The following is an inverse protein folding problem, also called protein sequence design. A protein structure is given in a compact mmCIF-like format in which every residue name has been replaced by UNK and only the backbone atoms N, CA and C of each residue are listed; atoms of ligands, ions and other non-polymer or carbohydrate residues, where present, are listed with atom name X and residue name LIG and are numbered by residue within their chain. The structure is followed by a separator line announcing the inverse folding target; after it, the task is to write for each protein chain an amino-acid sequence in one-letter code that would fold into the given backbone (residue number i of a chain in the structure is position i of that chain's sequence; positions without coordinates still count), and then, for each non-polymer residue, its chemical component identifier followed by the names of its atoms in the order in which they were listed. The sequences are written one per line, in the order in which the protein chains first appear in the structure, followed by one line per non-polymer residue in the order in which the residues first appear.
data_IF_159231315253
#
_entry.id   IF_159231315253
#
_cell.length_a   1.000
_cell.length_b   1.000
_cell.length_c   1.000
_cell.angle_alpha   90.00
_cell.angle_beta   90.00
_cell.angle_gamma   90.00
#
_symmetry.space_group_name_H-M   'P 1'
#
loop_
_entity.id
_entity.type
_entity.pdbx_description
1 polymer ?
#
# COMPACT_ATOMS: atom_id res chain seq x y z
N UNK A 1 -34.95 -90.09 -22.35
CA UNK A 1 -35.72 -89.53 -20.90
C UNK A 1 -34.87 -90.28 -19.64
N UNK A 2 -33.69 -89.67 -19.59
CA UNK A 2 -32.71 -90.05 -17.70
C UNK A 2 -33.07 -88.47 -16.87
N UNK A 3 -33.82 -88.51 -15.91
CA UNK A 3 -34.14 -87.57 -14.99
C UNK A 3 -32.41 -87.70 -13.62
N UNK A 4 -32.00 -86.65 -13.05
CA UNK A 4 -31.51 -87.06 -11.65
C UNK A 4 -30.34 -86.24 -11.84
N UNK A 5 -29.55 -85.21 -11.61
CA UNK A 5 -29.57 -85.43 -9.80
C UNK A 5 -29.12 -83.35 -9.71
N UNK A 6 -30.11 -82.78 -9.26
CA UNK A 6 -29.95 -81.86 -8.07
C UNK A 6 -28.47 -81.64 -7.90
N UNK A 7 -27.55 -80.16 -8.06
CA UNK A 7 -26.54 -79.48 -6.78
C UNK A 7 -27.00 -77.90 -6.50
N UNK A 8 -27.78 -77.64 -5.79
CA UNK A 8 -27.95 -76.27 -5.03
C UNK A 8 -26.07 -75.44 -4.97
N UNK A 9 -25.91 -74.80 -5.07
CA UNK A 9 -24.98 -73.71 -4.64
C UNK A 9 -25.31 -72.41 -4.35
N UNK A 10 -25.88 -72.14 -3.68
CA UNK A 10 -25.87 -70.72 -3.11
C UNK A 10 -25.08 -70.06 -2.74
N UNK A 11 -24.34 -68.98 -3.23
CA UNK A 11 -23.26 -68.26 -2.60
C UNK A 11 -23.64 -66.54 -2.77
N UNK A 12 -24.01 -65.75 -1.70
CA UNK A 12 -24.52 -64.74 -1.33
C UNK A 12 -23.24 -63.49 -1.50
N UNK A 13 -23.24 -62.04 -1.40
CA UNK A 13 -22.70 -61.17 -0.89
C UNK A 13 -21.98 -60.89 -2.24
N UNK A 14 -22.44 -59.50 -2.34
CA UNK A 14 -21.98 -57.71 -2.69
C UNK A 14 -20.36 -57.35 -2.69
N UNK A 15 -20.73 -56.98 -3.97
CA UNK A 15 -19.55 -55.92 -3.95
C UNK A 15 -20.28 -54.68 -4.76
N UNK A 16 -20.35 -53.46 -3.92
CA UNK A 16 -20.67 -52.46 -4.08
C UNK A 16 -19.52 -51.60 -4.41
N UNK A 17 -18.76 -51.65 -5.82
CA UNK A 17 -18.31 -51.07 -6.05
C UNK A 17 -17.52 -49.53 -6.19
N UNK A 18 -16.87 -49.28 -4.95
CA UNK A 18 -16.76 -48.02 -4.40
C UNK A 18 -16.61 -46.76 -5.56
N UNK A 19 -17.31 -45.96 -5.66
CA UNK A 19 -17.18 -44.74 -6.50
C UNK A 19 -16.35 -43.68 -5.40
N UNK A 20 -15.47 -43.77 -5.34
CA UNK A 20 -14.43 -43.25 -4.34
C UNK A 20 -13.16 -42.66 -5.18
N UNK A 21 -13.71 -40.55 -5.32
CA UNK A 21 -12.83 -39.45 -5.42
C UNK A 21 -12.30 -39.51 -6.69
N UNK A 22 -12.64 -38.30 -7.07
CA UNK A 22 -11.94 -37.59 -8.17
C UNK A 22 -11.33 -36.62 -7.06
N UNK A 23 -10.18 -36.56 -6.80
CA UNK A 23 -9.32 -35.76 -5.66
C UNK A 23 -9.42 -34.17 -6.91
N UNK A 24 -10.47 -33.78 -6.16
CA UNK A 24 -10.51 -32.44 -6.62
C UNK A 24 -9.34 -31.77 -5.88
N UNK A 25 -7.97 -31.11 -6.60
CA UNK A 25 -6.80 -30.24 -6.28
C UNK A 25 -7.95 -28.79 -6.44
N UNK A 26 -8.32 -28.80 -5.57
CA UNK A 26 -8.75 -27.47 -5.24
C UNK A 26 -8.00 -26.37 -4.88
N UNK A 27 -7.44 -25.98 -6.21
CA UNK A 27 -7.64 -23.83 -6.13
C UNK A 27 -6.75 -23.53 -4.82
N UNK A 28 -5.46 -23.73 -5.02
CA UNK A 28 -4.87 -22.63 -4.11
C UNK A 28 -4.54 -21.95 -4.86
N UNK A 29 -5.22 -21.17 -6.40
CA UNK A 29 -4.98 -20.28 -7.20
C UNK A 29 -5.95 -19.36 -7.37
N UNK A 30 -6.79 -18.98 -6.24
CA UNK A 30 -7.71 -17.91 -6.41
C UNK A 30 -7.99 -17.73 -4.50
N UNK A 31 -7.47 -17.59 -3.79
CA UNK A 31 -7.46 -15.95 -3.00
C UNK A 31 -6.04 -15.19 -3.52
N UNK A 32 -6.70 -14.26 -4.41
CA UNK A 32 -6.13 -13.24 -4.83
C UNK A 32 -6.85 -12.30 -4.06
N UNK A 33 -6.81 -12.67 -2.32
CA UNK A 33 -7.44 -11.20 -1.70
C UNK A 33 -6.53 -10.18 -2.57
N UNK A 34 -7.21 -9.43 -3.24
CA UNK A 34 -6.67 -7.83 -3.51
C UNK A 34 -6.41 -7.32 -2.18
N UNK A 35 -4.99 -6.69 -1.98
CA UNK A 35 -4.34 -6.33 -0.81
C UNK A 35 -5.55 -5.38 -1.00
N UNK A 36 -5.89 -5.27 0.61
CA UNK A 36 -6.83 -3.92 0.66
C UNK A 36 -5.84 -2.85 1.42
N UNK A 37 -6.01 -1.66 0.01
CA UNK A 37 -5.03 -0.67 -0.02
C UNK A 37 -6.31 0.22 0.95
N UNK A 38 -5.75 0.91 2.13
CA UNK A 38 -6.71 1.81 2.81
C UNK A 38 -5.98 3.31 2.55
N UNK A 39 -6.89 4.52 2.43
CA UNK A 39 -6.33 6.11 2.41
C UNK A 39 -6.94 6.20 3.62
N UNK A 40 -5.64 7.19 4.37
CA UNK A 40 -5.63 7.79 5.52
C UNK A 40 -5.61 9.17 5.54
N UNK A 41 -6.53 10.15 5.60
CA UNK A 41 -6.12 11.46 5.60
C UNK A 41 -5.85 11.95 6.87
N UNK A 42 -4.58 12.61 6.89
CA UNK A 42 -4.21 13.09 8.34
C UNK A 42 -4.32 14.26 8.64
N UNK A 43 -4.09 15.00 7.56
CA UNK A 43 -3.65 16.71 7.42
C UNK A 43 -4.82 17.26 6.58
N UNK A 44 -6.29 18.15 6.86
CA UNK A 44 -6.94 18.93 6.34
C UNK A 44 -6.12 19.91 5.02
N UNK A 45 -5.07 20.55 5.49
CA UNK A 45 -3.80 21.13 5.01
C UNK A 45 -2.51 21.59 5.43
N UNK A 46 -1.74 21.70 4.73
CA UNK A 46 -0.47 22.01 5.34
C UNK A 46 0.14 23.64 4.17
N UNK A 47 0.32 24.44 4.33
CA UNK A 47 0.44 25.95 3.95
C UNK A 47 1.88 26.36 4.17
N UNK A 48 2.58 26.92 3.04
CA UNK A 48 3.21 28.28 3.55
C UNK A 48 3.25 28.85 2.09
N UNK A 49 2.95 30.27 2.61
CA UNK A 49 2.59 31.71 2.24
C UNK A 49 3.58 32.92 2.19
N UNK A 50 4.21 33.20 1.70
CA UNK A 50 5.00 34.20 1.85
C UNK A 50 5.16 35.73 0.80
N UNK A 51 4.94 36.94 1.30
CA UNK A 51 5.36 38.05 0.72
C UNK A 51 6.99 37.75 0.04
N UNK A 52 6.82 38.50 -0.69
CA UNK A 52 8.53 38.91 -1.40
C UNK A 52 9.01 39.09 -0.52
N UNK A 53 9.31 40.20 0.79
CA UNK A 53 10.21 40.86 1.61
C UNK A 53 10.50 39.56 2.84
N UNK A 54 9.59 38.64 2.94
CA UNK A 54 9.34 38.29 4.14
C UNK A 54 10.34 36.88 4.61
N UNK A 55 11.45 36.74 3.60
CA UNK A 55 12.28 35.56 3.61
C UNK A 55 11.41 34.08 3.22
N UNK A 56 11.36 33.35 3.73
CA UNK A 56 11.12 31.72 3.47
C UNK A 56 9.89 31.03 4.52
N UNK A 57 9.61 30.54 4.43
CA UNK A 57 8.48 29.42 4.98
C UNK A 57 8.49 28.03 4.75
N UNK A 58 8.92 27.51 5.77
CA UNK A 58 8.55 25.71 5.77
C UNK A 58 8.14 25.45 6.82
N UNK A 59 7.60 24.23 6.45
CA UNK A 59 6.63 23.37 7.37
C UNK A 59 6.62 21.90 7.12
N UNK A 60 7.22 21.15 8.36
CA UNK A 60 7.21 19.74 8.06
C UNK A 60 6.34 19.01 8.72
N UNK A 61 5.19 17.69 8.38
CA UNK A 61 4.61 16.70 8.92
C UNK A 61 5.09 15.55 8.66
N UNK A 62 4.78 14.95 9.77
CA UNK A 62 4.95 13.43 9.58
C UNK A 62 3.27 12.13 9.38
N UNK A 63 3.57 11.28 8.51
CA UNK A 63 2.43 10.64 7.73
C UNK A 63 2.65 9.13 8.44
N UNK A 64 1.78 8.80 9.80
CA UNK A 64 2.74 7.06 10.44
C UNK A 64 1.01 6.69 10.11
N UNK A 65 1.91 4.81 9.44
CA UNK A 65 0.62 4.09 9.68
C UNK A 65 0.57 3.83 10.71
N UNK A 66 -0.67 3.22 11.09
CA UNK A 66 -1.08 2.74 12.20
C UNK A 66 -0.55 1.17 12.67
N UNK A 67 -0.32 0.72 14.11
CA UNK A 67 0.10 -0.69 14.40
C UNK A 67 -0.79 -1.59 13.09
N UNK A 68 0.22 -2.51 13.10
CA UNK A 68 -0.28 -3.57 11.56
C UNK A 68 -0.62 -3.37 10.10
N UNK A 69 -0.29 -2.03 9.69
CA UNK A 69 -0.10 -1.57 8.94
C UNK A 69 1.65 -0.95 8.36
N UNK A 70 1.73 -0.81 6.95
CA UNK A 70 2.93 0.00 6.53
C UNK A 70 2.51 1.18 5.61
N UNK A 71 3.36 1.73 5.31
CA UNK A 71 3.23 3.15 4.27
C UNK A 71 3.32 2.95 3.38
N UNK A 72 2.58 3.05 1.91
CA UNK A 72 2.76 2.50 0.63
C UNK A 72 2.98 4.04 -0.02
N UNK A 73 2.15 5.02 -0.10
CA UNK A 73 2.38 5.76 -1.07
C UNK A 73 1.49 7.33 -0.22
N UNK A 74 2.65 8.24 -0.27
CA UNK A 74 1.87 10.08 0.39
C UNK A 74 1.02 10.10 -1.27
N UNK A 75 -0.58 10.37 -0.52
CA UNK A 75 -1.76 11.18 -1.19
C UNK A 75 -1.49 12.66 -0.86
N UNK A 76 -2.28 13.54 -1.66
CA UNK A 76 -2.66 15.02 -1.55
C UNK A 76 -3.20 15.64 -2.61
N UNK A 77 -4.14 16.77 -2.65
CA UNK A 77 -4.29 17.63 -3.64
C UNK A 77 -2.89 18.41 -3.51
N UNK A 78 -2.86 18.76 -4.56
CA UNK A 78 -2.19 20.34 -4.71
C UNK A 78 -2.95 21.34 -4.93
N UNK A 79 -3.33 22.48 -3.80
CA UNK A 79 -4.00 23.41 -4.23
C UNK A 79 -3.88 24.65 -4.76
N UNK A 80 -2.71 24.82 -4.42
CA UNK A 80 -1.84 26.33 -4.85
C UNK A 80 -0.30 25.90 -4.93
N UNK A 81 0.63 26.05 -5.83
CA UNK A 81 2.21 26.20 -6.04
C UNK A 81 2.73 27.46 -6.86
N UNK A 82 3.46 28.32 -6.53
CA UNK A 82 3.55 29.14 -7.50
C UNK A 82 3.89 30.39 -6.71
N UNK A 83 4.59 31.61 -7.67
CA UNK A 83 5.59 32.49 -7.08
C UNK A 83 7.25 32.18 -7.61
N UNK A 84 7.80 33.15 -6.68
CA UNK A 84 9.71 32.95 -6.84
C UNK A 84 10.09 31.35 -7.01
N UNK A 85 9.93 31.07 -5.33
CA UNK A 85 10.30 29.37 -5.21
C UNK A 85 9.57 28.81 -4.33
N UNK A 86 9.31 27.72 -5.08
CA UNK A 86 8.60 26.70 -4.12
C UNK A 86 9.05 24.97 -4.08
N UNK A 87 9.20 24.27 -2.70
CA UNK A 87 9.61 22.99 -2.91
C UNK A 87 8.20 21.80 -2.01
N UNK A 88 8.22 21.01 -2.29
CA UNK A 88 7.77 19.74 -1.96
C UNK A 88 8.81 18.38 -1.68
N UNK A 89 8.84 17.83 -1.04
CA UNK A 89 9.62 16.41 -0.60
C UNK A 89 9.00 15.39 0.13
N UNK A 90 8.85 14.30 -0.27
CA UNK A 90 8.48 13.33 0.85
C UNK A 90 9.28 12.40 1.17
N UNK A 91 9.78 12.00 2.21
CA UNK A 91 11.16 10.92 2.48
C UNK A 91 10.21 9.68 3.59
N UNK A 92 10.73 8.77 3.14
CA UNK A 92 10.13 7.69 3.65
C UNK A 92 11.03 7.58 4.89
N UNK A 93 10.61 7.31 5.88
CA UNK A 93 11.22 7.00 7.54
C UNK A 93 10.19 5.84 8.11
N UNK A 94 11.00 5.49 9.49
CA UNK A 94 10.74 4.68 10.43
C UNK A 94 10.53 3.16 9.34
N UNK A 95 11.99 2.90 8.85
CA UNK A 95 11.81 1.36 8.68
C UNK A 95 12.17 0.33 9.20
N UNK A 96 11.45 -0.73 8.93
CA UNK A 96 11.32 -2.02 9.55
C UNK A 96 13.03 -2.38 10.17
N UNK A 97 13.33 -2.64 11.20
CA UNK A 97 14.15 -3.69 11.45
C UNK A 97 14.46 -4.67 10.80
N UNK A 98 15.71 -5.31 10.36
CA UNK A 98 16.08 -6.61 9.97
C UNK A 98 14.65 -7.39 8.95
N UNK A 99 14.54 -6.36 8.15
CA UNK A 99 13.30 -6.80 7.25
C UNK A 99 14.07 -7.49 6.56
N UNK A 100 12.92 -8.83 6.07
CA UNK A 100 13.39 -9.86 4.77
C UNK A 100 13.19 -9.37 3.64
N UNK A 101 12.20 -8.15 3.17
CA UNK A 101 12.20 -7.63 1.96
C UNK A 101 13.48 -6.78 1.73
N UNK A 102 13.54 -6.48 0.06
CA UNK A 102 14.30 -5.79 0.33
C UNK A 102 13.56 -5.37 -1.35
N UNK A 103 13.24 -4.03 -1.48
CA UNK A 103 13.46 -2.60 -0.76
C UNK A 103 12.98 -3.20 0.75
N UNK A 104 13.77 -2.51 2.05
CA UNK A 104 13.07 -2.40 2.89
C UNK A 104 11.24 -2.03 3.21
N UNK A 105 10.71 -2.40 3.87
CA UNK A 105 9.21 -1.59 4.25
C UNK A 105 9.58 -0.39 5.21
N UNK A 106 8.30 0.51 5.13
CA UNK A 106 8.83 1.70 6.10
C UNK A 106 7.44 2.16 6.66
N UNK A 107 7.13 3.08 7.73
CA UNK A 107 5.49 3.22 8.50
C UNK A 107 5.39 4.35 8.30
N UNK A 108 6.85 5.37 8.20
CA UNK A 108 6.50 6.69 7.79
C UNK A 108 6.65 7.50 6.94
N UNK A 109 5.83 8.53 6.35
CA UNK A 109 6.19 9.60 5.28
C UNK A 109 6.64 10.82 6.32
N UNK A 110 7.86 11.93 6.22
CA UNK A 110 8.41 12.88 6.40
C UNK A 110 7.69 13.65 5.46
N UNK A 111 7.04 14.43 5.17
CA UNK A 111 6.37 15.71 4.36
C UNK A 111 7.14 17.18 4.66
N UNK A 112 7.81 17.52 3.70
CA UNK A 112 8.46 18.58 3.78
C UNK A 112 7.66 19.78 2.85
N UNK A 113 7.38 20.67 3.15
CA UNK A 113 6.81 21.86 2.20
C UNK A 113 7.41 23.52 2.59
N UNK A 114 8.04 24.12 1.29
CA UNK A 114 8.93 25.50 1.01
C UNK A 114 8.41 26.44 0.44
N UNK A 115 8.24 27.84 0.85
CA UNK A 115 8.18 29.03 -0.31
C UNK A 115 9.36 29.85 0.18
N UNK A 116 9.99 30.50 -0.72
CA UNK A 116 10.48 31.99 -0.76
C UNK A 116 10.34 32.84 -1.51
N UNK A 117 10.25 34.01 -0.84
CA UNK A 117 10.27 35.25 -1.73
C UNK A 117 11.00 35.78 -2.63
N UNK A 118 11.05 36.83 -3.07
CA UNK A 118 12.79 36.82 -4.22
C UNK A 118 13.45 38.13 -3.41
N UNK A 119 12.68 38.65 -2.05
CA UNK A 119 13.92 39.36 -0.85
C UNK A 119 14.10 40.52 -2.04
N UNK A 120 13.58 40.70 -3.08
CA UNK A 120 14.35 42.08 -3.94
C UNK A 120 12.91 43.42 -4.36
N UNK A 121 13.54 44.40 -3.68
CA UNK A 121 12.45 45.47 -4.16
C UNK A 121 12.45 46.01 -5.35
N UNK A 122 13.30 45.20 -6.47
CA UNK A 122 12.42 45.18 -8.18
C UNK A 122 12.49 44.02 -8.34
N UNK A 123 11.87 43.11 -7.73
CA UNK A 123 11.14 41.96 -8.53
C UNK A 123 10.34 41.75 -6.95
N UNK A 124 8.98 42.59 -6.49
CA UNK A 124 8.15 42.30 -5.75
C UNK A 124 7.47 40.72 -5.52
N UNK A 125 8.07 39.62 -5.94
CA UNK A 125 6.92 38.13 -6.15
C UNK A 125 7.54 37.71 -5.01
N UNK A 126 6.37 37.11 -4.12
CA UNK A 126 6.21 35.93 -3.31
C UNK A 126 6.44 34.74 -3.51
N UNK A 127 5.94 33.60 -3.04
CA UNK A 127 5.57 32.39 -2.86
C UNK A 127 4.89 31.88 -1.93
N UNK A 128 3.83 30.92 -2.80
CA UNK A 128 2.86 30.06 -2.23
C UNK A 128 2.95 28.20 -2.28
N UNK A 129 2.53 27.82 -1.45
CA UNK A 129 2.34 26.07 -1.66
C UNK A 129 1.10 25.76 -0.39
N UNK A 130 0.29 25.08 -1.24
CA UNK A 130 -0.68 24.91 -0.24
C UNK A 130 -0.84 23.01 -0.60
N UNK A 131 -0.69 22.19 0.10
CA UNK A 131 -1.34 20.72 0.36
C UNK A 131 -2.21 21.00 0.93
N UNK A 132 -3.42 20.05 0.12
CA UNK A 132 -4.85 19.40 1.25
C UNK A 132 -4.89 17.82 1.14
N UNK A 133 -6.30 17.52 2.19
CA UNK A 133 -6.00 16.23 2.26
C UNK A 133 -4.82 15.17 2.27
N UNK A 134 -3.96 15.97 3.04
CA UNK A 134 -2.62 14.99 2.74
C UNK A 134 -2.23 13.56 3.62
N UNK A 135 -1.93 12.95 3.48
CA UNK A 135 -2.27 11.45 3.89
C UNK A 135 -1.38 10.58 3.16
N UNK A 136 -1.66 9.48 3.45
CA UNK A 136 -0.96 8.38 2.96
C UNK A 136 -2.01 6.65 2.20
N UNK A 137 -1.59 6.69 2.05
CA UNK A 137 -2.39 5.00 1.28
C UNK A 137 -1.46 4.15 2.07
N UNK A 138 -2.42 3.03 2.54
CA UNK A 138 -1.33 1.99 3.43
C UNK A 138 -2.05 0.84 3.34
N UNK A 139 -1.30 -0.66 3.36
CA UNK A 139 -1.13 -1.48 2.96
C UNK A 139 -0.73 -2.13 4.09
N UNK A 140 -1.27 -3.47 4.54
CA UNK A 140 -0.98 -4.38 5.68
C UNK A 140 0.32 -4.57 5.79
N UNK A 141 0.98 -4.21 6.69
CA UNK A 141 2.00 -4.72 7.75
C UNK A 141 2.96 -5.99 6.71
N UNK A 142 2.16 -7.11 6.74
CA UNK A 142 2.72 -8.68 6.35
C UNK A 142 2.84 -8.47 4.78
N UNK A 143 2.18 -7.43 3.95
CA UNK A 143 2.21 -7.67 2.59
C UNK A 143 4.19 -7.75 2.17
N UNK A 144 4.05 -8.68 1.23
CA UNK A 144 5.69 -8.52 0.68
C UNK A 144 6.04 -7.54 -0.24
N UNK A 145 6.61 -6.98 -1.00
CA UNK A 145 7.10 -6.84 -1.83
C UNK A 145 6.51 -7.05 -3.70
N UNK A 146 6.22 -7.85 -4.02
CA UNK A 146 5.09 -8.26 -5.20
C UNK A 146 3.66 -7.79 -4.76
N UNK A 147 3.37 -7.96 -3.31
CA UNK A 147 1.83 -7.00 -3.06
C UNK A 147 2.28 -5.72 -3.07
N UNK A 148 3.29 -4.53 -2.52
CA UNK A 148 4.21 -3.52 -2.73
C UNK A 148 3.40 -2.90 -4.04
N UNK A 149 4.18 -4.03 -5.16
CA UNK A 149 4.23 -3.37 -6.51
C UNK A 149 2.98 -3.50 -6.98
N UNK A 150 2.10 -4.43 -6.91
CA UNK A 150 1.06 -4.61 -7.55
C UNK A 150 -0.07 -3.40 -6.49
N UNK A 151 0.03 -2.90 -5.10
CA UNK A 151 -0.66 -1.67 -4.96
C UNK A 151 -0.15 -0.40 -5.26
N UNK A 152 0.90 -0.50 -5.89
CA UNK A 152 1.55 0.86 -6.24
C UNK A 152 2.12 1.31 -5.34
N UNK A 153 3.06 0.85 -4.77
CA UNK A 153 3.66 1.84 -3.24
C UNK A 153 5.08 2.31 -4.23
N UNK A 154 5.34 3.33 -2.74
CA UNK A 154 6.78 3.68 -3.55
C UNK A 154 7.24 2.44 -2.88
N UNK A 155 8.80 2.25 -3.48
CA UNK A 155 9.74 1.39 -3.23
C UNK A 155 11.18 2.13 -3.68
N UNK A 156 11.50 3.05 -2.51
CA UNK A 156 12.81 3.69 -2.38
C UNK A 156 13.48 2.70 -1.61
N UNK A 157 15.04 2.90 -1.98
CA UNK A 157 15.89 2.25 -1.55
C UNK A 157 16.70 2.39 -0.24
N UNK A 158 16.67 1.60 0.83
CA UNK A 158 16.93 1.68 2.26
C UNK A 158 18.51 1.21 2.29
N UNK A 159 19.60 2.47 2.55
CA UNK A 159 21.24 2.22 2.53
C UNK A 159 21.41 0.82 3.56
#
# INVERSE_FOLDING_TARGET
MLRNILLLVVIFLTSVGSVTAFAQKKSSAQKERSIQKERLILWKSIECDVAWNAGSCTATKDLDAPPGWQACKVVYNLAHEGGFATSKKFTPDNWYTNDPESPDRYRRYKVYISASGSDSIFNQVGARIRLENVGIDIIPATADNAARYAAGCDMPDHD
#
